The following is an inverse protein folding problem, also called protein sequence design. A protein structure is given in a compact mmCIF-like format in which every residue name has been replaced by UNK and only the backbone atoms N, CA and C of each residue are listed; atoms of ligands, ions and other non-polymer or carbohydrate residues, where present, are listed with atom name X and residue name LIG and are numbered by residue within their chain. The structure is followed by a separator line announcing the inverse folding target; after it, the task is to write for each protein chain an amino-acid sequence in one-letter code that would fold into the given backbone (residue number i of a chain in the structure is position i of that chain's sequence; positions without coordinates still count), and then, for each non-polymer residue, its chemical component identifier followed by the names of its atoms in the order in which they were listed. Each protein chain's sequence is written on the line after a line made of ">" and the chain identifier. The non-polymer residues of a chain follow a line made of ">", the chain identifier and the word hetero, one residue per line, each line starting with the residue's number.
data_IF_940904413952
#
_entry.id   IF_940904413952
#
_cell.length_a   1.000
_cell.length_b   1.000
_cell.length_c   1.000
_cell.angle_alpha   90.00
_cell.angle_beta   90.00
_cell.angle_gamma   90.00
#
_symmetry.space_group_name_H-M   'P 1'
#
loop_
_entity.id
_entity.type
_entity.pdbx_description
1 polymer ?
#
# COMPACT_ATOMS: atom_id res chain seq x y z
N UNK A 1 0.80 -5.85 -12.64
CA UNK A 1 1.27 -5.49 -11.05
C UNK A 1 2.83 -6.39 -11.39
N UNK A 2 3.18 -5.68 -10.78
CA UNK A 2 4.82 -6.24 -10.43
C UNK A 2 5.07 -6.96 -9.14
N UNK A 3 5.18 -8.55 -9.98
CA UNK A 3 4.79 -10.03 -9.07
C UNK A 3 6.35 -9.66 -7.94
N UNK A 4 7.32 -9.36 -8.36
CA UNK A 4 8.10 -9.10 -7.20
C UNK A 4 7.41 -8.46 -5.69
N UNK A 5 6.86 -7.08 -6.20
CA UNK A 5 6.38 -6.73 -4.91
C UNK A 5 5.26 -7.17 -4.25
N UNK A 6 4.57 -8.24 -5.59
CA UNK A 6 3.38 -8.71 -4.74
C UNK A 6 3.59 -9.71 -3.85
N UNK A 7 5.59 -10.45 -4.23
CA UNK A 7 6.08 -11.65 -3.25
C UNK A 7 6.22 -10.90 -2.18
N UNK A 8 6.82 -9.34 -2.08
CA UNK A 8 7.26 -8.56 -1.06
C UNK A 8 5.93 -8.49 0.00
N UNK A 9 4.80 -7.65 -0.57
CA UNK A 9 4.13 -7.93 0.50
C UNK A 9 2.86 -9.03 0.83
N UNK A 10 3.03 -10.25 0.38
CA UNK A 10 2.47 -11.69 0.78
C UNK A 10 4.06 -11.92 1.87
N UNK A 11 4.97 -11.66 1.86
CA UNK A 11 5.86 -11.81 2.65
C UNK A 11 6.07 -11.15 4.35
N UNK A 12 5.91 -9.69 3.64
CA UNK A 12 5.18 -9.15 5.10
C UNK A 12 4.21 -9.11 5.82
N UNK A 13 3.23 -9.58 4.99
CA UNK A 13 2.09 -9.87 5.61
C UNK A 13 2.11 -11.36 6.27
N UNK A 14 2.82 -12.17 5.90
CA UNK A 14 3.05 -13.19 6.46
C UNK A 14 3.88 -13.24 7.89
N UNK A 15 4.80 -12.55 8.20
CA UNK A 15 5.88 -11.88 9.01
C UNK A 15 5.65 -12.30 10.13
N UNK A 16 4.18 -11.35 10.25
CA UNK A 16 3.15 -11.22 11.89
C UNK A 16 2.94 -12.79 12.33
N UNK A 17 3.14 -13.68 11.21
CA UNK A 17 2.43 -15.40 12.04
C UNK A 17 3.65 -16.02 12.52
N UNK A 18 3.29 -16.77 13.34
CA UNK A 18 4.27 -18.09 13.47
C UNK A 18 4.93 -19.04 12.39
N UNK A 19 3.91 -19.09 11.49
CA UNK A 19 4.56 -19.82 10.81
C UNK A 19 4.31 -19.24 9.12
N UNK A 20 5.32 -18.36 8.76
CA UNK A 20 4.95 -17.32 7.43
C UNK A 20 4.65 -18.41 6.72
N UNK A 21 5.79 -19.42 6.43
CA UNK A 21 5.99 -19.86 5.00
C UNK A 21 4.64 -20.38 4.67
N UNK A 22 3.96 -21.34 5.49
CA UNK A 22 2.28 -21.92 5.64
C UNK A 22 1.14 -20.43 4.89
N UNK A 23 1.34 -19.10 5.48
CA UNK A 23 0.71 -18.26 5.23
C UNK A 23 1.16 -17.88 3.63
N UNK A 24 2.09 -17.69 3.55
CA UNK A 24 2.71 -17.65 2.05
C UNK A 24 1.68 -18.93 1.02
N UNK A 25 1.97 -19.59 1.20
CA UNK A 25 1.81 -20.88 0.90
C UNK A 25 0.49 -20.61 0.27
N UNK A 26 -0.36 -20.61 1.27
CA UNK A 26 -1.90 -20.28 1.59
C UNK A 26 -2.65 -19.01 0.50
N UNK A 27 -1.63 -18.28 0.05
CA UNK A 27 -1.97 -16.80 -0.70
C UNK A 27 -1.69 -17.65 -2.44
N UNK A 28 -0.84 -17.69 -2.14
CA UNK A 28 -0.21 -18.73 -3.59
C UNK A 28 -1.17 -19.81 -4.16
N UNK A 29 -2.24 -20.62 -3.66
CA UNK A 29 -2.93 -21.61 -3.37
C UNK A 29 -4.58 -21.11 -3.73
N UNK A 30 -4.45 -20.09 -3.22
CA UNK A 30 -5.79 -19.19 -3.50
C UNK A 30 -5.65 -18.28 -4.09
N UNK A 31 -6.16 -18.22 -5.67
CA UNK A 31 -6.11 -17.15 -6.59
C UNK A 31 -6.72 -16.01 -6.42
N UNK A 32 -8.15 -16.28 -5.63
CA UNK A 32 -8.97 -15.00 -4.98
C UNK A 32 -8.12 -14.04 -3.95
N UNK A 33 -7.35 -14.81 -3.02
CA UNK A 33 -6.48 -14.40 -2.23
C UNK A 33 -5.54 -13.40 -3.19
N UNK A 34 -4.63 -14.14 -3.70
CA UNK A 34 -3.44 -13.62 -4.64
C UNK A 34 -3.93 -12.42 -5.51
N UNK A 35 -5.18 -12.24 -6.21
CA UNK A 35 -5.86 -11.43 -7.08
C UNK A 35 -5.94 -9.98 -6.32
N UNK A 36 -6.38 -10.13 -4.71
CA UNK A 36 -6.51 -9.15 -3.82
C UNK A 36 -5.21 -8.17 -3.46
N UNK A 37 -3.95 -9.19 -3.03
CA UNK A 37 -2.78 -8.46 -3.20
C UNK A 37 -2.45 -7.48 -4.26
N UNK A 38 -2.48 -8.15 -5.59
CA UNK A 38 -2.42 -7.87 -7.02
C UNK A 38 -2.56 -6.64 -7.25
N UNK A 39 -4.36 -6.22 -6.43
CA UNK A 39 -5.42 -5.26 -6.80
C UNK A 39 -4.16 -4.49 -5.86
N UNK A 40 -4.24 -4.14 -4.83
CA UNK A 40 -3.47 -3.56 -3.72
C UNK A 40 -1.67 -3.25 -3.88
N UNK A 41 -1.07 -4.00 -4.62
CA UNK A 41 0.10 -3.77 -5.20
C UNK A 41 -0.40 -2.50 -6.85
N UNK A 42 -1.10 -2.82 -7.09
CA UNK A 42 -1.48 -2.49 -8.63
C UNK A 42 -1.91 -0.79 -8.07
N UNK A 43 -2.90 -0.36 -7.29
CA UNK A 43 -2.76 0.62 -6.52
C UNK A 43 -1.93 1.12 -6.40
N UNK A 44 -1.04 1.04 -5.38
CA UNK A 44 0.42 1.43 -5.44
C UNK A 44 0.92 1.96 -6.56
N UNK A 45 1.46 1.18 -7.19
CA UNK A 45 2.07 1.38 -8.48
C UNK A 45 1.31 2.99 -8.94
N UNK A 46 0.32 2.44 -9.40
CA UNK A 46 -0.55 3.79 -9.86
C UNK A 46 0.04 4.87 -9.51
N UNK A 47 -0.27 4.97 -7.77
CA UNK A 47 0.51 5.97 -7.00
C UNK A 47 1.38 6.43 -7.15
N UNK A 48 2.32 5.84 -7.44
CA UNK A 48 3.53 5.94 -7.92
C UNK A 48 3.99 7.05 -9.21
N UNK A 49 3.47 5.94 -10.27
CA UNK A 49 3.33 6.53 -11.56
C UNK A 49 2.52 7.93 -11.55
N UNK A 50 1.60 8.10 -10.79
CA UNK A 50 1.18 9.82 -10.93
C UNK A 50 2.06 10.59 -9.82
N UNK A 51 2.63 10.66 -8.78
CA UNK A 51 3.49 11.05 -8.31
C UNK A 51 4.86 11.13 -8.66
N UNK A 52 5.72 10.10 -9.66
CA UNK A 52 6.91 10.69 -10.69
C UNK A 52 6.57 11.75 -12.00
N UNK A 53 4.65 11.88 -11.96
CA UNK A 53 4.47 12.72 -12.98
C UNK A 53 4.09 14.26 -12.55
N UNK A 54 3.73 14.11 -11.34
CA UNK A 54 3.02 15.88 -10.44
C UNK A 54 4.61 16.43 -9.91
N UNK A 55 4.00 17.64 -9.98
CA UNK A 55 5.23 18.66 -9.41
C UNK A 55 4.69 18.68 -8.18
N UNK A 56 5.81 17.69 -7.56
CA UNK A 56 5.93 17.98 -5.42
C UNK A 56 6.60 18.65 -5.17
N UNK A 57 6.13 19.60 -4.53
CA UNK A 57 6.55 20.45 -3.63
C UNK A 57 6.92 20.41 -2.00
N UNK A 58 7.88 20.19 -1.30
CA UNK A 58 7.77 20.12 0.42
C UNK A 58 7.50 21.63 0.95
N UNK A 59 6.92 20.97 1.92
CA UNK A 59 6.17 22.30 2.49
C UNK A 59 6.76 21.92 4.67
N UNK A 60 7.53 22.70 5.20
CA UNK A 60 7.72 22.65 6.64
C UNK A 60 6.42 22.60 7.03
N UNK A 61 6.00 22.15 7.93
CA UNK A 61 4.79 22.26 9.20
C UNK A 61 5.16 21.85 10.42
N UNK A 62 4.54 22.36 11.48
CA UNK A 62 4.88 22.12 12.94
C UNK A 62 4.23 20.41 13.43
N UNK A 63 4.62 19.93 14.32
CA UNK A 63 3.84 18.05 14.60
C UNK A 63 2.42 18.96 14.81
N UNK A 64 1.52 19.51 15.51
CA UNK A 64 0.36 20.25 15.40
C UNK A 64 -0.77 20.12 14.36
N UNK A 65 0.70 20.78 13.05
CA UNK A 65 -0.21 20.90 11.99
C UNK A 65 -0.38 19.86 11.21
N UNK A 66 0.64 18.85 11.53
CA UNK A 66 0.90 17.27 10.46
C UNK A 66 -0.55 16.39 10.94
N UNK A 67 -0.65 16.30 12.09
CA UNK A 67 -1.43 15.78 12.75
C UNK A 67 -2.88 15.90 12.85
N UNK A 68 -3.12 17.51 12.85
CA UNK A 68 -4.81 18.27 12.55
C UNK A 68 -5.65 17.22 11.53
N UNK A 69 -6.34 16.93 12.37
CA UNK A 69 -7.45 16.06 11.34
C UNK A 69 -8.01 16.86 10.27
N UNK A 70 -7.75 16.32 8.82
CA UNK A 70 -8.08 17.58 7.60
C UNK A 70 -10.13 17.73 7.74
N UNK A 71 -10.23 19.20 8.67
CA UNK A 71 -11.28 19.58 8.23
C UNK A 71 -11.97 20.04 6.78
N UNK A 72 -12.99 18.81 6.51
CA UNK A 72 -13.60 18.55 5.28
C UNK A 72 -13.88 20.18 5.06
N UNK A 73 -13.35 20.57 3.87
CA UNK A 73 -13.73 22.18 2.92
C UNK A 73 -14.97 22.43 3.19
N UNK A 74 -15.81 22.68 3.55
CA UNK A 74 -16.98 23.77 3.92
C UNK A 74 -17.46 23.87 2.37
N UNK A 75 -18.32 23.11 1.62
CA UNK A 75 -19.19 23.34 0.53
C UNK A 75 -19.30 24.56 0.25
N UNK A 76 -19.41 25.42 0.12
CA UNK A 76 -20.26 26.99 -0.43
C UNK A 76 -21.57 26.52 -1.17
#
# INVERSE_FOLDING_TARGET
>A
PDEARVREMIQEMASAYQEPEQVVSWYYKNDQQLNEVRSVVLEEQVVDTVLQKASVTDKSVSYEEAVKPVEAPQAD
#
